data_IF_646750059581
#
_entry.id   IF_646750059581
#
_cell.length_a   1.000
_cell.length_b   1.000
_cell.length_c   1.000
_cell.angle_alpha   90.00
_cell.angle_beta   90.00
_cell.angle_gamma   90.00
#
_symmetry.space_group_name_H-M   'P 1'
#
loop_
_entity.id
_entity.type
_entity.pdbx_description
1 polymer ?
#
# COMPACT_ATOMS: atom_id res chain seq x y z
N UNK A 1 26.47 3.70 6.46
CA UNK A 1 26.28 2.46 6.84
C UNK A 1 25.76 1.30 5.77
N UNK A 2 26.79 0.52 5.43
CA UNK A 2 26.62 -0.37 4.49
C UNK A 2 25.34 -1.19 5.37
N UNK A 3 24.27 -1.63 4.38
CA UNK A 3 23.25 -2.17 4.98
C UNK A 3 23.15 -3.59 4.53
N UNK A 4 23.01 -4.37 5.57
CA UNK A 4 23.03 -5.63 5.29
C UNK A 4 21.70 -6.11 5.14
N UNK A 5 21.62 -7.00 3.76
CA UNK A 5 20.30 -7.19 3.35
C UNK A 5 19.44 -8.31 4.23
N UNK A 6 19.83 -9.35 4.57
CA UNK A 6 19.68 -9.98 5.60
C UNK A 6 18.60 -9.33 6.44
N UNK A 7 18.74 -8.05 7.48
CA UNK A 7 17.97 -7.88 8.11
C UNK A 7 16.76 -7.48 7.91
N UNK A 8 16.65 -6.47 6.76
CA UNK A 8 15.23 -6.29 5.85
C UNK A 8 14.32 -7.35 5.62
N UNK A 9 14.82 -8.72 5.19
CA UNK A 9 13.97 -9.85 4.96
C UNK A 9 13.72 -10.34 6.10
N UNK A 10 13.96 -9.75 7.49
CA UNK A 10 13.13 -9.95 8.96
C UNK A 10 11.91 -9.52 9.60
N UNK A 11 11.38 -8.55 8.68
CA UNK A 11 9.89 -7.83 9.49
C UNK A 11 8.90 -8.56 9.34
N UNK A 12 8.94 -9.35 10.73
CA UNK A 12 7.26 -10.09 10.63
C UNK A 12 5.98 -8.95 11.15
N UNK A 13 5.43 -8.16 9.98
CA UNK A 13 4.61 -7.08 10.98
C UNK A 13 3.08 -7.82 10.62
N UNK A 14 2.56 -8.25 11.81
CA UNK A 14 1.42 -8.41 12.19
C UNK A 14 0.46 -7.75 11.47
N UNK A 15 -0.50 -7.89 10.37
CA UNK A 15 -1.31 -6.98 9.79
C UNK A 15 -2.63 -7.26 10.51
N UNK A 16 -3.30 -6.21 10.91
CA UNK A 16 -4.83 -6.13 11.65
C UNK A 16 -5.92 -5.83 10.01
N UNK A 17 -7.27 -6.58 9.89
CA UNK A 17 -7.86 -5.99 9.16
C UNK A 17 -8.76 -4.30 9.73
N UNK A 18 -9.01 -4.15 8.25
CA UNK A 18 -9.01 -4.18 6.84
C UNK A 18 -7.85 -4.08 6.50
N UNK A 19 -7.57 -4.94 5.26
CA UNK A 19 -6.64 -4.36 4.11
C UNK A 19 -6.79 -3.31 3.56
N UNK A 20 -6.80 -2.44 3.49
CA UNK A 20 -7.34 -1.56 2.23
C UNK A 20 -6.73 -1.32 0.85
N UNK A 21 -7.51 -1.44 -0.02
CA UNK A 21 -7.32 -0.67 -1.37
C UNK A 21 -7.96 0.37 -1.70
N UNK A 22 -6.92 1.70 -2.08
CA UNK A 22 -7.83 2.97 -2.37
C UNK A 22 -7.34 4.08 -3.40
N UNK A 23 -7.89 5.06 -3.74
CA UNK A 23 -7.66 5.60 -4.58
C UNK A 23 -7.34 7.28 -3.84
N UNK A 24 -6.60 8.08 -4.14
CA UNK A 24 -6.73 9.22 -3.98
C UNK A 24 -7.88 9.94 -4.94
N UNK A 25 -8.05 11.04 -5.17
CA UNK A 25 -9.55 11.51 -5.81
C UNK A 25 -9.63 13.17 -5.30
N UNK A 26 -10.39 13.65 -5.95
CA UNK A 26 -10.60 15.14 -5.65
C UNK A 26 -12.41 15.16 -5.24
N UNK A 27 -12.67 15.97 -4.20
CA UNK A 27 -14.17 16.03 -3.92
C UNK A 27 -14.87 16.38 -4.78
N UNK A 28 -14.55 16.63 -5.74
CA UNK A 28 -15.82 17.41 -6.58
C UNK A 28 -16.11 15.69 -7.49
N UNK A 29 -15.01 15.20 -7.43
CA UNK A 29 -15.45 13.95 -8.17
C UNK A 29 -16.61 13.32 -7.46
N UNK A 30 -18.12 13.45 -7.32
CA UNK A 30 -18.85 12.77 -6.54
C UNK A 30 -19.23 11.35 -6.82
N UNK A 31 -18.97 11.16 -7.99
CA UNK A 31 -19.74 9.72 -8.67
C UNK A 31 -18.16 8.52 -8.42
N UNK A 32 -17.39 8.98 -8.25
CA UNK A 32 -15.63 7.96 -7.94
C UNK A 32 -15.94 6.88 -7.29
N UNK A 33 -16.79 7.02 -5.97
CA UNK A 33 -17.24 6.21 -5.58
C UNK A 33 -18.03 4.63 -5.79
N UNK A 34 -18.88 5.28 -6.35
CA UNK A 34 -19.68 3.89 -7.66
C UNK A 34 -18.92 3.44 -8.65
N UNK A 35 -17.99 4.51 -9.43
CA UNK A 35 -17.26 3.71 -10.26
C UNK A 35 -16.15 2.75 -10.08
N UNK A 36 -15.24 2.74 -8.85
CA UNK A 36 -14.32 1.92 -8.35
C UNK A 36 -14.30 1.20 -7.46
N UNK A 37 -15.80 1.05 -6.95
CA UNK A 37 -16.60 0.14 -5.89
C UNK A 37 -16.81 -1.11 -6.32
N UNK A 38 -17.30 -1.36 -7.51
CA UNK A 38 -17.19 -2.50 -8.03
C UNK A 38 -16.32 -3.28 -8.96
N UNK A 39 -14.82 -2.59 -8.93
CA UNK A 39 -13.49 -2.79 -9.16
C UNK A 39 -12.66 -3.31 -8.05
N UNK A 40 -13.26 -3.19 -6.55
CA UNK A 40 -12.70 -3.62 -5.86
C UNK A 40 -11.50 -2.74 -4.63
N UNK A 41 -12.18 -1.31 -5.15
CA UNK A 41 -11.69 -0.56 -4.43
C UNK A 41 -12.83 0.08 -2.58
N UNK A 42 -11.81 0.05 -1.67
CA UNK A 42 -12.17 0.19 -0.57
C UNK A 42 -12.65 1.71 0.17
N UNK A 43 -11.85 2.08 0.20
CA UNK A 43 -11.07 3.42 0.57
C UNK A 43 -10.84 4.80 -0.89
N UNK A 44 -11.64 6.04 -0.69
CA UNK A 44 -10.99 7.07 -0.93
C UNK A 44 -10.05 8.16 -0.25
N UNK A 45 -9.09 8.96 -0.68
CA UNK A 45 -8.82 10.03 -0.02
C UNK A 45 -9.20 11.04 -1.06
N UNK A 46 -10.41 12.08 -0.64
CA UNK A 46 -10.51 13.23 -1.85
C UNK A 46 -9.37 13.96 -1.01
N UNK A 47 -8.76 15.12 -2.24
CA UNK A 47 -8.64 16.22 -1.96
C UNK A 47 -9.98 17.32 -1.80
N UNK A 48 -9.67 18.14 -0.51
CA UNK A 48 -11.28 18.77 -0.06
C UNK A 48 -11.16 19.82 -0.75
N UNK A 49 -9.75 20.35 -0.88
CA UNK A 49 -9.60 22.09 -1.50
C UNK A 49 -10.87 22.71 -0.60
N UNK A 50 -11.45 23.51 -1.55
CA UNK A 50 -12.33 25.01 -1.25
C UNK A 50 -13.81 24.44 -1.11
N UNK A 51 -13.72 23.18 -0.90
CA UNK A 51 -15.27 22.44 -0.67
C UNK A 51 -15.89 23.12 0.30
N UNK A 52 -17.17 23.42 0.13
CA UNK A 52 -18.04 23.88 1.05
C UNK A 52 -18.88 22.44 1.59
N UNK A 53 -19.11 22.45 2.95
CA UNK A 53 -19.81 21.46 4.24
C UNK A 53 -20.87 20.51 3.10
N UNK A 54 -21.84 21.42 2.32
CA UNK A 54 -22.48 20.86 1.34
C UNK A 54 -22.06 19.38 0.22
N UNK A 55 -20.93 19.62 -0.48
CA UNK A 55 -19.91 19.08 -1.22
C UNK A 55 -19.06 18.10 -0.75
N UNK A 56 -18.92 18.31 0.30
CA UNK A 56 -18.24 17.34 1.30
C UNK A 56 -19.08 16.33 1.85
N UNK A 57 -20.58 16.37 2.44
CA UNK A 57 -21.48 15.75 2.27
C UNK A 57 -21.79 15.26 1.41
N UNK A 58 -21.92 15.62 0.07
CA UNK A 58 -22.38 15.03 -0.42
C UNK A 58 -21.66 14.09 -1.44
N UNK A 59 -20.70 13.54 -1.08
CA UNK A 59 -19.41 13.35 -1.54
C UNK A 59 -19.05 11.51 -0.82
N UNK A 60 -19.56 11.99 0.70
CA UNK A 60 -19.38 11.09 1.56
C UNK A 60 -20.68 10.38 1.81
N UNK A 61 -21.70 11.12 1.48
CA UNK A 61 -23.21 10.16 1.37
C UNK A 61 -22.95 9.81 0.05
N UNK A 62 -22.34 9.59 -1.18
CA UNK A 62 -22.30 8.72 -2.34
C UNK A 62 -20.94 7.78 -2.25
N UNK A 63 -20.30 8.22 -1.47
CA UNK A 63 -19.53 7.11 -0.69
C UNK A 63 -19.95 6.08 0.05
N UNK A 64 -20.84 6.57 1.17
CA UNK A 64 -21.48 5.48 2.27
C UNK A 64 -22.55 4.27 0.95
N UNK A 65 -23.49 5.04 -0.19
CA UNK A 65 -24.21 4.36 -0.95
C UNK A 65 -23.54 3.10 -1.60
N UNK A 66 -22.20 3.43 -2.03
CA UNK A 66 -21.17 2.82 -2.70
C UNK A 66 -20.65 1.25 -1.49
N UNK A 67 -20.62 1.53 -0.59
CA UNK A 67 -20.20 0.90 0.61
C UNK A 67 -18.72 1.18 0.53
N UNK A 68 -17.93 2.88 0.17
CA UNK A 68 -16.31 2.87 0.17
C UNK A 68 -16.38 3.60 1.22
N UNK A 69 -15.27 3.46 2.22
CA UNK A 69 -14.27 4.31 2.90
C UNK A 69 -13.75 5.57 2.66
N UNK A 70 -13.63 6.42 3.52
CA UNK A 70 -12.85 7.91 3.03
C UNK A 70 -11.88 8.17 4.16
N UNK A 71 -10.83 8.48 3.86
CA UNK A 71 -9.81 9.05 4.28
C UNK A 71 -10.02 10.18 4.10
N UNK A 72 -10.81 11.23 5.12
CA UNK A 72 -11.31 12.26 5.07
C UNK A 72 -10.05 13.26 5.12
N UNK A 73 -9.62 14.49 3.92
CA UNK A 73 -8.42 15.40 4.24
C UNK A 73 -9.13 16.39 5.07
N UNK A 74 -8.45 16.82 5.95
CA UNK A 74 -8.66 18.04 6.71
C UNK A 74 -8.38 18.96 5.63
N UNK A 75 -8.74 20.18 5.73
CA UNK A 75 -9.37 21.47 4.68
C UNK A 75 -7.51 22.17 5.42
N UNK A 76 -6.21 22.27 4.31
CA UNK A 76 -4.79 22.51 4.53
C UNK A 76 -5.03 23.79 5.20
N UNK A 77 -5.46 24.67 4.37
CA UNK A 77 -4.95 26.11 5.15
C UNK A 77 -6.21 26.32 6.76
N UNK A 78 -6.94 25.46 7.07
CA UNK A 78 -7.28 25.23 8.70
C UNK A 78 -6.15 24.48 9.56
N UNK A 79 -5.46 23.89 8.72
CA UNK A 79 -4.13 23.28 9.57
C UNK A 79 -3.36 24.18 9.95
N UNK A 80 -3.02 25.10 8.41
CA UNK A 80 -1.95 26.20 8.44
C UNK A 80 -2.02 27.48 8.89
N UNK A 81 -2.96 27.33 9.07
CA UNK A 81 -3.95 28.97 10.31
C UNK A 81 -4.22 28.77 11.43
N UNK A 82 -3.25 27.34 12.17
CA UNK A 82 -2.84 27.00 13.58
C UNK A 82 -4.60 27.13 14.36
N UNK A 83 -5.10 27.54 13.93
CA UNK A 83 -6.86 27.63 14.43
C UNK A 83 -7.42 26.12 14.89
N UNK A 84 -6.67 25.77 16.01
CA UNK A 84 -7.17 24.07 16.81
C UNK A 84 -8.91 24.27 16.53
N UNK A 85 -8.95 25.48 17.08
CA UNK A 85 -10.90 25.26 17.23
C UNK A 85 -11.54 24.67 15.66
N UNK A 86 -11.15 25.69 14.77
CA UNK A 86 -11.57 25.15 13.68
C UNK A 86 -11.57 23.70 13.02
N UNK A 87 -10.59 23.22 13.54
CA UNK A 87 -10.46 21.65 13.18
C UNK A 87 -10.98 21.34 14.12
N UNK A 88 -11.19 21.28 15.29
CA UNK A 88 -12.23 20.37 16.28
C UNK A 88 -13.58 20.28 15.40
N UNK A 89 -13.72 21.57 14.99
CA UNK A 89 -15.37 21.79 14.93
C UNK A 89 -15.19 21.25 13.38
N UNK A 90 -14.63 21.10 12.53
CA UNK A 90 -14.57 20.55 11.21
C UNK A 90 -14.47 18.74 11.59
N UNK A 91 -14.09 18.18 12.66
CA UNK A 91 -13.75 16.86 13.13
C UNK A 91 -15.50 16.42 13.54
N UNK A 92 -15.93 17.19 14.61
CA UNK A 92 -17.42 17.59 15.18
C UNK A 92 -18.35 17.00 13.88
N UNK A 93 -17.95 18.15 13.39
CA UNK A 93 -18.90 18.09 11.81
C UNK A 93 -19.41 16.71 11.19
N UNK A 94 -18.46 15.73 10.74
CA UNK A 94 -17.74 15.26 10.14
C UNK A 94 -17.45 13.51 10.68
N UNK A 95 -17.23 13.65 12.18
CA UNK A 95 -16.46 12.36 13.04
C UNK A 95 -17.91 11.10 12.78
N UNK A 96 -19.14 11.87 12.70
CA UNK A 96 -20.12 10.71 12.98
C UNK A 96 -20.64 10.10 11.33
N UNK A 97 -19.83 10.66 10.59
CA UNK A 97 -20.48 10.00 8.75
C UNK A 97 -19.96 8.90 9.01
N UNK A 98 -20.74 7.63 8.45
CA UNK A 98 -20.59 6.30 8.24
C UNK A 98 -19.41 6.09 7.52
N UNK A 99 -19.39 6.60 6.34
CA UNK A 99 -18.25 6.17 5.19
C UNK A 99 -16.62 6.99 5.85
N UNK A 100 -16.88 7.81 6.84
CA UNK A 100 -15.49 8.50 7.16
C UNK A 100 -14.81 7.43 8.06
N UNK A 101 -13.66 7.00 7.51
CA UNK A 101 -13.09 5.49 8.54
C UNK A 101 -12.20 6.03 9.01
N UNK A 102 -11.03 7.80 8.69
CA UNK A 102 -10.15 8.43 9.03
C UNK A 102 -9.59 9.98 8.49
N UNK A 103 -8.83 10.08 9.05
CA UNK A 103 -8.56 11.79 9.07
C UNK A 103 -6.90 11.73 8.11
N UNK A 104 -7.39 12.13 7.14
CA UNK A 104 -6.38 12.71 6.27
C UNK A 104 -5.64 13.96 6.35
N UNK A 105 -4.68 14.13 7.57
CA UNK A 105 -4.26 15.11 8.09
C UNK A 105 -3.13 16.35 7.38
N UNK A 106 -2.22 15.89 6.75
CA UNK A 106 -1.56 16.57 5.74
C UNK A 106 -0.86 15.41 4.46
N UNK A 107 -0.65 16.61 3.68
CA UNK A 107 0.01 16.06 2.49
C UNK A 107 1.51 16.50 1.89
N UNK A 108 2.11 15.51 2.54
CA UNK A 108 3.98 15.83 2.25
C UNK A 108 4.12 17.28 2.96
N UNK A 109 4.10 17.22 4.80
CA UNK A 109 4.58 18.32 5.67
C UNK A 109 5.54 18.62 5.07
N UNK A 110 6.68 18.15 5.05
CA UNK A 110 8.24 17.78 5.27
C UNK A 110 8.68 18.41 3.67
N UNK A 111 7.67 18.70 2.90
CA UNK A 111 8.80 19.18 1.58
C UNK A 111 7.57 20.55 1.41
N UNK A 112 6.93 21.19 2.06
CA UNK A 112 5.85 22.28 1.84
C UNK A 112 7.05 23.63 1.61
N UNK A 113 6.25 24.33 0.64
CA UNK A 113 7.24 25.58 0.83
C UNK A 113 5.71 26.62 1.02
N UNK A 114 6.66 27.86 1.93
CA UNK A 114 8.47 28.08 1.41
C UNK A 114 9.09 27.14 2.71
N UNK A 115 8.25 26.87 3.76
CA UNK A 115 9.13 26.00 4.94
C UNK A 115 8.02 25.25 5.06
N UNK A 116 8.85 24.13 5.93
CA UNK A 116 8.14 22.84 6.00
C UNK A 116 7.13 22.85 7.01
N UNK A 117 6.62 22.27 7.03
CA UNK A 117 4.92 22.23 8.27
C UNK A 117 5.50 21.94 9.46
N UNK A 118 5.91 22.42 10.55
CA UNK A 118 6.33 22.68 11.69
C UNK A 118 5.61 20.88 12.56
N UNK A 119 6.52 20.12 12.72
CA UNK A 119 6.27 18.94 13.36
C UNK A 119 5.20 18.99 14.76
N UNK A 120 5.19 19.92 15.29
CA UNK A 120 5.06 20.06 16.81
C UNK A 120 3.46 20.83 16.46
N UNK A 121 3.36 21.52 15.32
CA UNK A 121 2.21 22.13 15.23
C UNK A 121 1.20 20.72 14.70
N UNK A 122 1.81 19.91 13.95
CA UNK A 122 1.02 18.61 13.61
C UNK A 122 0.55 18.14 14.61
N UNK A 123 1.77 17.43 15.57
CA UNK A 123 1.35 16.89 16.93
C UNK A 123 0.27 17.58 17.46
N UNK A 124 0.41 19.16 18.19
CA UNK A 124 -1.02 20.05 18.56
C UNK A 124 -2.21 19.37 17.97
N UNK A 125 -2.49 19.54 16.29
CA UNK A 125 -3.24 18.98 15.51
C UNK A 125 -3.78 17.57 15.74
N UNK A 126 -3.30 16.92 15.43
CA UNK A 126 -3.03 15.59 16.07
C UNK A 126 -4.03 15.27 17.48
N UNK A 127 -3.04 15.91 18.29
CA UNK A 127 -4.22 15.69 19.96
C UNK A 127 -5.23 16.35 20.06
N UNK A 128 -5.73 17.67 18.77
CA UNK A 128 -7.20 18.21 19.02
C UNK A 128 -8.17 17.22 18.00
N UNK A 129 -7.40 16.68 17.00
CA UNK A 129 -8.62 15.34 16.25
C UNK A 129 -8.79 14.56 17.55
N UNK A 130 -7.44 13.82 18.39
CA UNK A 130 -8.17 12.95 19.18
C UNK A 130 -8.82 13.17 20.27
N UNK A 131 -8.71 14.61 20.57
CA UNK A 131 -9.77 14.77 21.58
C UNK A 131 -11.24 14.79 21.21
N UNK A 132 -11.43 15.30 20.04
CA UNK A 132 -12.72 14.90 19.03
C UNK A 132 -13.33 13.60 19.04
N UNK A 133 -12.23 12.53 18.19
CA UNK A 133 -12.32 11.27 17.77
C UNK A 133 -11.50 10.52 18.45
N UNK A 134 -11.36 9.83 19.23
CA UNK A 134 -10.76 8.74 19.58
C UNK A 134 -10.49 7.34 18.96
N UNK A 135 -11.67 7.45 18.16
CA UNK A 135 -11.91 6.06 17.81
C UNK A 135 -11.20 5.82 16.61
N UNK A 136 -11.48 7.05 15.69
CA UNK A 136 -10.81 6.70 14.18
C UNK A 136 -9.09 6.99 13.87
N UNK A 137 -8.23 6.63 12.87
CA UNK A 137 -6.69 6.59 12.56
C UNK A 137 -6.81 8.58 12.34
N UNK A 138 -5.59 8.82 12.38
CA UNK A 138 -5.30 9.73 11.69
C UNK A 138 -3.68 9.29 10.32
N UNK A 139 -3.83 9.83 9.28
CA UNK A 139 -2.92 9.67 9.01
C UNK A 139 -1.97 11.07 7.98
N UNK A 140 -0.57 10.67 7.60
CA UNK A 140 0.29 11.91 6.75
C UNK A 140 1.23 10.93 5.88
N UNK A 141 1.18 11.41 4.61
CA UNK A 141 2.54 10.99 4.20
C UNK A 141 3.24 11.49 4.15
N UNK A 142 4.51 11.25 2.89
CA UNK A 142 5.84 11.87 3.31
C UNK A 142 5.94 11.43 1.78
N UNK A 143 7.32 12.39 0.82
CA UNK A 143 7.73 12.01 -0.01
C UNK A 143 9.67 12.06 0.65
N UNK A 144 9.92 12.62 1.33
CA UNK A 144 11.30 12.71 1.83
C UNK A 144 11.32 11.65 3.14
N UNK A 145 12.04 10.14 3.41
CA UNK A 145 11.76 9.19 4.40
C UNK A 145 12.73 9.76 5.44
N UNK A 146 13.67 10.53 4.88
CA UNK A 146 14.81 11.37 6.13
C UNK A 146 14.30 12.23 7.02
N UNK A 147 12.98 12.82 6.91
CA UNK A 147 11.88 13.54 7.29
C UNK A 147 11.46 12.98 8.45
N UNK A 148 10.57 11.81 7.93
CA UNK A 148 9.37 11.07 8.91
C UNK A 148 9.52 10.88 9.71
N UNK A 149 10.41 10.39 10.61
CA UNK A 149 11.01 10.55 11.99
C UNK A 149 10.32 11.68 12.77
N UNK A 150 10.68 12.60 12.62
CA UNK A 150 10.06 14.32 13.15
C UNK A 150 8.37 14.06 13.26
N UNK A 151 7.42 13.66 12.50
CA UNK A 151 6.39 13.80 12.71
C UNK A 151 5.90 12.23 12.80
N UNK A 152 6.28 11.55 14.09
CA UNK A 152 5.93 10.26 14.27
C UNK A 152 4.43 10.19 15.85
N UNK A 153 4.81 11.64 16.08
CA UNK A 153 3.90 11.53 17.33
C UNK A 153 2.36 12.23 16.76
N UNK A 154 2.52 12.23 15.14
CA UNK A 154 1.28 13.05 14.87
C UNK A 154 0.12 12.20 13.69
N UNK A 155 0.61 11.07 14.21
CA UNK A 155 -0.44 10.17 13.25
C UNK A 155 -0.16 8.61 13.94
N UNK A 156 -0.91 8.12 13.30
CA UNK A 156 -1.51 6.76 13.53
C UNK A 156 -0.94 5.59 12.10
N UNK A 157 -1.52 6.38 11.22
CA UNK A 157 -0.69 5.63 9.57
C UNK A 157 0.23 6.36 9.23
N UNK A 158 1.54 5.43 9.07
CA UNK A 158 2.46 6.59 8.13
C UNK A 158 1.92 6.05 6.23
N UNK A 159 1.96 6.97 5.41
CA UNK A 159 1.94 6.89 4.42
C UNK A 159 3.70 7.26 3.82
N UNK A 160 3.63 6.61 2.50
CA UNK A 160 4.75 6.82 1.84
C UNK A 160 4.45 6.85 0.17
N UNK A 161 4.89 8.33 -0.14
CA UNK A 161 4.93 7.97 -1.63
C UNK A 161 5.73 7.82 -2.34
N UNK A 162 5.82 7.33 -3.69
CA UNK A 162 7.40 7.41 -4.31
C UNK A 162 7.27 7.15 -6.12
N UNK A 163 6.99 7.59 -6.74
CA UNK A 163 6.60 7.46 -7.82
C UNK A 163 7.68 7.63 -9.03
N UNK A 164 8.08 6.86 -9.21
CA UNK A 164 9.47 6.04 -10.45
C UNK A 164 9.38 6.13 -11.62
N UNK A 165 8.20 5.54 -12.28
CA UNK A 165 7.61 5.37 -13.88
C UNK A 165 7.92 6.81 -14.27
N UNK A 166 9.10 7.42 -14.90
CA UNK A 166 9.49 8.42 -15.77
C UNK A 166 9.60 7.90 -17.26
N UNK A 167 8.93 8.98 -18.34
CA UNK A 167 9.06 9.01 -19.69
C UNK A 167 10.02 9.19 -19.74
N UNK A 168 11.42 8.36 -20.64
CA UNK A 168 12.81 8.27 -21.31
C UNK A 168 13.63 7.43 -20.67
N UNK A 169 12.88 7.07 -18.84
CA UNK A 169 13.53 6.47 -18.16
C UNK A 169 13.58 4.90 -18.35
N UNK A 170 14.20 3.75 -18.60
CA UNK A 170 14.15 2.30 -18.35
C UNK A 170 13.19 1.57 -17.56
N UNK A 171 12.24 0.68 -17.98
CA UNK A 171 11.62 0.16 -17.06
C UNK A 171 12.49 -0.95 -15.86
N UNK A 172 12.14 -0.26 -14.70
CA UNK A 172 12.51 -1.10 -13.07
C UNK A 172 14.11 -0.62 -13.01
N UNK A 173 14.44 0.15 -13.80
CA UNK A 173 15.94 0.91 -13.62
C UNK A 173 15.99 1.71 -12.42
N UNK A 174 14.91 1.97 -11.39
CA UNK A 174 14.74 2.15 -10.09
C UNK A 174 14.57 1.53 -9.11
N UNK A 175 14.53 -0.04 -9.32
CA UNK A 175 13.95 -0.69 -7.93
C UNK A 175 14.91 -0.84 -6.86
N UNK A 176 15.85 -1.01 -7.42
CA UNK A 176 17.22 -0.98 -6.31
C UNK A 176 16.49 -0.35 -5.37
N UNK A 177 17.01 1.18 -5.90
CA UNK A 177 16.78 2.42 -4.96
C UNK A 177 15.36 2.52 -4.40
N UNK A 178 13.95 2.09 -4.94
CA UNK A 178 13.06 1.88 -4.50
C UNK A 178 12.51 1.02 -3.21
N UNK A 179 13.11 -0.28 -3.46
CA UNK A 179 13.36 -1.56 -2.88
C UNK A 179 14.25 -1.07 -1.49
N UNK A 180 15.08 -0.32 -1.55
CA UNK A 180 15.83 0.25 -0.22
C UNK A 180 14.83 1.31 0.30
N UNK A 181 14.15 1.98 -0.12
CA UNK A 181 13.60 3.12 0.01
C UNK A 181 12.25 2.61 1.39
N UNK A 182 11.64 1.65 0.69
CA UNK A 182 10.25 1.08 1.22
C UNK A 182 10.72 0.42 2.67
N UNK A 183 11.85 -0.22 2.13
CA UNK A 183 12.20 -1.43 3.57
C UNK A 183 12.82 -0.18 5.06
N UNK A 184 13.40 0.83 4.15
CA UNK A 184 13.67 2.05 5.53
C UNK A 184 12.48 2.33 6.28
N UNK A 185 11.51 3.00 5.54
CA UNK A 185 10.09 3.26 5.93
C UNK A 185 9.05 2.48 6.73
N UNK A 186 9.25 1.52 5.83
CA UNK A 186 8.53 0.11 6.92
C UNK A 186 9.64 -0.27 8.02
N UNK A 187 10.72 -0.49 7.97
CA UNK A 187 11.24 -0.47 9.83
C UNK A 187 11.01 0.45 10.27
N UNK A 188 11.11 1.61 9.43
CA UNK A 188 10.84 3.01 10.79
C UNK A 188 9.39 3.03 11.27
N UNK A 189 8.17 2.44 10.75
CA UNK A 189 6.89 2.54 10.92
C UNK A 189 6.50 1.18 11.80
N UNK A 190 7.21 0.38 11.48
CA UNK A 190 7.49 -1.40 12.48
C UNK A 190 7.95 -0.23 13.84
N UNK A 191 9.35 0.19 14.29
CA UNK A 191 10.12 0.85 15.27
C UNK A 191 9.10 1.57 16.01
N UNK A 192 7.98 2.13 15.16
CA UNK A 192 7.58 3.36 16.16
C UNK A 192 5.51 3.16 15.88
N UNK A 193 5.58 1.79 15.58
CA UNK A 193 4.49 0.81 16.01
C UNK A 193 3.01 2.11 15.33
N UNK A 194 3.63 2.18 14.22
CA UNK A 194 2.33 2.57 13.16
C UNK A 194 2.13 1.58 12.06
N UNK A 195 0.47 1.66 11.41
CA UNK A 195 0.10 1.18 10.67
C UNK A 195 1.17 2.11 9.20
N UNK A 196 1.16 0.96 8.45
CA UNK A 196 1.61 1.37 7.36
C UNK A 196 1.28 1.02 5.68
N UNK A 197 0.64 2.38 5.25
CA UNK A 197 0.51 2.14 3.79
C UNK A 197 0.97 2.49 2.78
N UNK A 198 1.43 2.02 1.55
CA UNK A 198 2.39 2.34 0.58
C UNK A 198 1.57 3.38 -0.16
N UNK A 199 1.89 4.56 -1.36
CA UNK A 199 1.17 5.26 -1.86
C UNK A 199 1.87 5.02 -3.18
N UNK A 200 1.12 3.99 -3.99
CA UNK A 200 1.46 3.74 -5.48
C UNK A 200 1.10 4.71 -6.76
N UNK A 201 2.09 4.89 -7.86
CA UNK A 201 2.20 5.44 -9.07
C UNK A 201 1.13 5.01 -9.96
N UNK A 202 -0.04 5.57 -10.11
CA UNK A 202 -1.00 5.15 -10.88
C UNK A 202 -1.82 6.57 -11.89
N UNK A 203 -0.79 7.77 -11.85
CA UNK A 203 -0.89 8.53 -12.79
C UNK A 203 0.35 8.72 -13.79
N UNK A 204 -0.36 9.28 -15.27
CA UNK A 204 0.35 10.18 -16.47
C UNK A 204 0.28 11.71 -16.49
N UNK A 205 1.55 12.04 -16.62
CA UNK A 205 1.39 13.92 -16.40
C UNK A 205 2.22 13.65 -17.12
N UNK A 206 1.83 14.61 -18.38
CA UNK A 206 3.02 15.61 -19.27
C UNK A 206 3.66 16.69 -18.94
N UNK A 207 3.02 17.22 -17.96
CA UNK A 207 3.74 18.16 -17.44
C UNK A 207 4.97 17.68 -16.30
N UNK A 208 4.87 16.41 -15.33
CA UNK A 208 5.56 16.33 -14.70
C UNK A 208 6.81 14.72 -15.53
N UNK A 209 7.02 14.43 -16.36
CA UNK A 209 7.85 13.64 -17.41
C UNK A 209 7.22 12.16 -16.76
N UNK A 210 5.99 12.04 -16.25
CA UNK A 210 5.68 10.50 -15.77
C UNK A 210 4.73 9.99 -16.48
N UNK A 211 5.12 9.19 -16.61
CA UNK A 211 4.30 7.44 -17.12
C UNK A 211 3.27 6.77 -16.27
N UNK A 212 2.25 6.16 -16.68
CA UNK A 212 1.39 4.88 -16.21
C UNK A 212 2.63 4.06 -15.99
N UNK A 213 2.58 3.43 -14.39
CA UNK A 213 3.72 2.04 -14.82
C UNK A 213 2.91 0.85 -15.79
N UNK A 214 4.15 0.15 -16.14
CA UNK A 214 3.73 -1.21 -16.95
C UNK A 214 2.96 -2.00 -16.41
N UNK A 215 2.66 -2.99 -16.67
CA UNK A 215 1.95 -4.04 -15.94
C UNK A 215 2.68 -4.55 -15.00
N UNK A 216 3.77 -4.70 -15.01
CA UNK A 216 5.39 -5.34 -14.97
C UNK A 216 5.82 -4.40 -13.65
N UNK A 217 5.73 -2.90 -13.92
CA UNK A 217 6.30 -2.54 -12.70
C UNK A 217 5.46 -2.16 -11.52
N UNK A 218 4.06 -2.07 -11.89
CA UNK A 218 3.19 -1.84 -11.28
C UNK A 218 3.05 -3.16 -10.37
N UNK A 219 2.87 -4.65 -10.84
CA UNK A 219 2.94 -5.42 -9.71
C UNK A 219 4.00 -5.66 -8.79
N UNK A 220 5.24 -5.63 -9.54
CA UNK A 220 6.17 -5.28 -8.66
C UNK A 220 5.87 -4.65 -7.39
N UNK A 221 6.12 -3.14 -7.59
CA UNK A 221 5.47 -2.30 -6.33
C UNK A 221 4.30 -2.93 -5.12
N UNK A 222 3.20 -3.40 -6.41
CA UNK A 222 1.88 -4.02 -5.32
C UNK A 222 2.94 -4.95 -4.78
N UNK A 223 3.02 -5.97 -4.66
CA UNK A 223 3.41 -7.06 -4.50
C UNK A 223 4.83 -7.37 -3.30
N UNK A 224 6.06 -6.10 -3.57
CA UNK A 224 6.94 -6.06 -2.78
C UNK A 224 6.66 -5.00 -1.61
N UNK A 225 5.43 -4.20 -1.59
CA UNK A 225 4.47 -3.53 -0.43
C UNK A 225 3.73 -4.43 0.01
N UNK A 226 3.34 -5.59 -0.46
CA UNK A 226 2.83 -6.96 0.32
C UNK A 226 3.88 -7.51 1.12
N UNK A 227 4.71 -7.99 0.81
CA UNK A 227 5.85 -8.81 1.18
C UNK A 227 6.59 -8.32 2.03
N UNK A 228 6.83 -7.19 2.14
CA UNK A 228 7.52 -5.76 3.15
C UNK A 228 6.52 -5.67 4.45
N UNK A 229 5.05 -5.94 4.34
CA UNK A 229 4.31 -5.68 5.44
C UNK A 229 3.44 -5.01 5.41
N UNK A 230 2.67 -4.33 4.47
CA UNK A 230 2.04 -2.90 4.42
C UNK A 230 0.96 -3.60 5.02
N UNK A 231 0.17 -2.86 5.39
CA UNK A 231 -1.23 -2.29 6.33
C UNK A 231 -2.34 -1.86 4.63
N UNK A 232 -2.32 -1.51 3.82
CA UNK A 232 -2.83 -0.74 2.94
C UNK A 232 -2.08 -0.38 1.88
N UNK A 233 -2.65 -0.40 0.68
CA UNK A 233 -1.98 -0.03 -0.76
C UNK A 233 -3.33 1.07 -1.38
N UNK A 234 -2.34 2.63 -1.43
CA UNK A 234 -3.24 3.50 -2.19
C UNK A 234 -2.94 3.91 -3.48
N UNK A 235 -3.57 4.65 -4.31
CA UNK A 235 -3.22 4.69 -5.60
C UNK A 235 -3.11 6.16 -5.71
N UNK A 236 -2.11 6.37 -6.52
CA UNK A 236 -1.71 8.15 -6.75
C UNK A 236 -1.69 8.53 -8.02
N UNK A 237 -2.95 9.02 -9.13
CA UNK A 237 -4.40 9.76 -8.48
C UNK A 237 -5.67 9.15 -9.46
N UNK A 238 -6.41 9.16 -9.51
CA UNK A 238 -7.84 8.43 -9.61
C UNK A 238 -8.40 9.23 -11.14
N UNK A 239 -8.02 10.82 -10.97
CA UNK A 239 -8.22 11.26 -12.19
C UNK A 239 -7.64 12.31 -13.11
N UNK A 240 -5.88 11.59 -12.38
CA UNK A 240 -5.08 11.77 -13.86
C UNK A 240 -4.25 10.22 -13.93
N UNK A 241 -5.13 9.46 -14.01
CA UNK A 241 -5.09 8.00 -14.57
C UNK A 241 -5.70 8.06 -15.62
N UNK A 242 -5.40 6.73 -16.16
CA UNK A 242 -6.27 6.29 -18.09
C UNK A 242 -7.26 5.58 -17.50
N UNK A 243 -8.60 5.43 -17.96
CA UNK A 243 -9.26 4.50 -18.09
C UNK A 243 -9.12 3.25 -18.76
N UNK A 244 -8.28 3.60 -19.87
CA UNK A 244 -7.86 1.93 -20.19
C UNK A 244 -6.36 0.98 -19.82
N UNK A 245 -6.25 1.86 -19.30
CA UNK A 245 -4.83 1.92 -18.15
C UNK A 245 -5.53 0.99 -16.61
N UNK A 246 -6.38 1.78 -16.17
CA UNK A 246 -6.93 1.20 -15.07
C UNK A 246 -7.55 -0.32 -15.30
N UNK A 247 -8.60 -0.23 -16.07
CA UNK A 247 -9.21 -1.76 -16.99
C UNK A 247 -7.81 -2.78 -17.35
N UNK A 248 -7.35 -2.44 -18.18
CA UNK A 248 -6.43 -3.83 -18.35
C UNK A 248 -5.35 -4.06 -17.84
N UNK A 249 -4.65 -3.07 -17.04
CA UNK A 249 -3.77 -3.37 -15.56
C UNK A 249 -3.97 -3.26 -14.41
N UNK A 250 -4.50 -1.86 -13.76
CA UNK A 250 -4.63 -2.36 -12.27
C UNK A 250 -5.58 -3.08 -12.24
N UNK A 251 -7.07 -3.03 -12.12
CA UNK A 251 -8.00 -3.70 -11.75
C UNK A 251 -8.12 -5.16 -11.67
N UNK A 252 -7.52 -5.55 -13.00
CA UNK A 252 -6.89 -6.70 -12.60
C UNK A 252 -6.16 -7.90 -11.74
N UNK A 253 -5.13 -6.69 -11.53
CA UNK A 253 -4.40 -6.75 -10.37
C UNK A 253 -4.66 -6.80 -8.76
N UNK A 254 -5.63 -5.38 -8.68
CA UNK A 254 -6.32 -5.66 -7.48
C UNK A 254 -7.81 -6.84 -7.04
N UNK A 255 -8.44 -7.28 -8.72
CA UNK A 255 -9.09 -8.87 -8.44
C UNK A 255 -8.39 -10.32 -7.84
N UNK A 256 -7.07 -10.28 -8.16
CA UNK A 256 -5.80 -11.37 -8.33
C UNK A 256 -5.55 -11.00 -6.89
N UNK A 257 -5.39 -10.17 -6.46
CA UNK A 257 -4.58 -9.61 -5.50
C UNK A 257 -6.11 -9.77 -3.64
N UNK A 258 -7.46 -9.46 -4.25
CA UNK A 258 -8.85 -10.18 -3.58
C UNK A 258 -8.70 -11.32 -3.27
N UNK A 259 -8.74 -12.31 -4.16
CA UNK A 259 -8.73 -13.66 -3.88
C UNK A 259 -7.83 -14.22 -2.79
N UNK A 260 -6.56 -13.39 -2.49
CA UNK A 260 -5.49 -13.74 -1.58
C UNK A 260 -5.68 -12.79 -0.32
N UNK A 261 -6.08 -11.89 0.28
CA UNK A 261 -6.31 -10.83 0.97
C UNK A 261 -6.81 -11.73 2.48
N UNK A 262 -7.57 -12.84 2.72
CA UNK A 262 -7.75 -13.24 3.64
C UNK A 262 -6.22 -14.38 4.24
N UNK A 263 -5.57 -14.26 3.28
CA UNK A 263 -4.12 -15.41 3.78
C UNK A 263 -3.19 -14.39 3.62
N UNK A 264 -2.77 -13.20 3.06
CA UNK A 264 -1.87 -11.89 3.51
C UNK A 264 -2.15 -11.48 4.86
N UNK A 265 -3.45 -11.17 5.13
CA UNK A 265 -3.80 -10.33 6.50
C UNK A 265 -4.07 -11.37 7.71
N UNK A 266 -4.51 -12.71 7.27
CA UNK A 266 -4.44 -13.74 8.60
C UNK A 266 -3.59 -14.83 8.54
N UNK A 267 -2.75 -14.97 7.57
CA UNK A 267 -2.04 -16.32 7.13
C UNK A 267 -0.58 -15.96 7.83
N UNK A 268 -0.63 -17.03 8.93
CA UNK A 268 0.84 -17.14 9.38
C UNK A 268 2.01 -17.08 8.18
N UNK A 269 2.84 -15.95 8.16
CA UNK A 269 4.41 -16.22 7.42
C UNK A 269 4.64 -16.65 7.53
N UNK A 270 4.64 -17.70 7.18
CA UNK A 270 6.10 -19.43 7.28
C UNK A 270 7.35 -19.26 6.36
N UNK A 271 8.09 -18.39 7.10
CA UNK A 271 9.26 -18.22 6.21
C UNK A 271 10.34 -19.33 6.93
N UNK A 272 10.08 -20.08 7.69
CA UNK A 272 11.00 -21.20 7.62
C UNK A 272 10.96 -22.30 7.13
N UNK A 273 9.97 -22.79 6.47
CA UNK A 273 9.50 -23.95 5.75
C UNK A 273 10.15 -23.90 4.42
N UNK A 274 10.71 -22.58 3.57
CA UNK A 274 10.91 -22.53 2.30
C UNK A 274 12.35 -22.22 2.36
N UNK A 275 13.01 -22.75 1.43
CA UNK A 275 14.60 -22.33 0.88
C UNK A 275 14.63 -22.09 -0.06
N UNK A 276 15.58 -20.85 -0.27
CA UNK A 276 16.17 -20.68 -1.76
C UNK A 276 17.16 -20.63 -1.97
N UNK A 277 17.59 -20.90 -3.29
CA UNK A 277 18.87 -20.86 -3.65
C UNK A 277 19.59 -19.91 -4.10
N UNK A 278 18.52 -18.63 -4.52
CA UNK A 278 19.38 -17.31 -4.82
C UNK A 278 18.85 -16.30 -3.77
N UNK A 279 19.94 -15.12 -3.29
CA UNK A 279 19.63 -14.07 -2.53
C UNK A 279 18.91 -13.12 -3.20
N UNK A 280 18.73 -12.80 -3.99
CA UNK A 280 17.80 -11.79 -5.26
C UNK A 280 16.01 -12.42 -5.58
N UNK A 281 16.05 -13.71 -4.75
CA UNK A 281 14.49 -14.14 -4.68
C UNK A 281 13.73 -14.05 -3.37
N UNK A 282 13.42 -13.04 -3.10
CA UNK A 282 12.37 -13.19 -2.05
C UNK A 282 11.24 -13.54 -2.44
N UNK A 283 10.46 -14.33 -1.06
CA UNK A 283 9.17 -15.32 -0.58
C UNK A 283 8.89 -14.95 0.69
N UNK A 284 7.26 -15.11 0.63
CA UNK A 284 7.09 -15.63 2.02
C UNK A 284 5.99 -16.30 1.35
N UNK A 285 5.50 -17.22 2.35
CA UNK A 285 4.44 -18.73 2.38
C UNK A 285 3.10 -17.85 3.49
N UNK A 286 2.43 -17.83 3.11
CA UNK A 286 1.07 -17.29 3.71
C UNK A 286 0.02 -18.42 3.92
N UNK A 287 -0.48 -19.02 5.20
CA UNK A 287 -1.64 -19.77 5.35
C UNK A 287 -2.67 -19.25 4.75
N UNK A 288 -3.41 -19.88 4.09
CA UNK A 288 -4.90 -19.68 3.47
C UNK A 288 -5.76 -20.38 4.75
N UNK A 289 -6.65 -18.88 5.47
CA UNK A 289 -7.60 -19.35 6.23
C UNK A 289 -8.41 -20.53 6.16
N UNK A 290 -8.70 -21.34 7.12
CA UNK A 290 -10.07 -22.04 6.85
C UNK A 290 -9.34 -23.28 6.14
N UNK A 291 -8.41 -23.51 6.00
CA UNK A 291 -7.71 -24.60 4.75
C UNK A 291 -6.70 -24.85 5.23
N UNK A 292 -6.21 -26.17 4.19
CA UNK A 292 -4.81 -26.50 4.50
C UNK A 292 -3.98 -25.90 3.20
N UNK A 293 -3.77 -24.94 2.58
CA UNK A 293 -3.46 -24.89 1.32
C UNK A 293 -2.61 -23.05 2.05
N UNK A 294 -1.90 -23.07 1.01
CA UNK A 294 -0.72 -21.81 1.09
C UNK A 294 -0.71 -21.52 0.34
N UNK A 295 -0.38 -20.06 0.01
CA UNK A 295 -0.10 -18.86 -1.00
C UNK A 295 1.47 -18.59 -0.57
N UNK A 296 2.15 -19.06 -1.63
CA UNK A 296 3.88 -18.26 -2.08
C UNK A 296 3.78 -17.44 -2.98
N UNK A 297 4.36 -16.14 -2.38
CA UNK A 297 4.69 -14.73 -3.46
C UNK A 297 6.47 -14.84 -3.29
N UNK A 298 6.57 -15.44 -4.79
CA UNK A 298 8.13 -15.02 -5.13
C UNK A 298 7.88 -14.14 -5.96
N UNK A 299 9.17 -12.98 -5.56
CA UNK A 299 10.12 -11.93 -6.45
C UNK A 299 11.22 -12.06 -6.78
N UNK A 300 11.94 -11.68 -7.79
CA UNK A 300 12.99 -11.38 -8.50
C UNK A 300 12.96 -10.47 -8.42
N UNK A 301 14.18 -10.09 -7.55
CA UNK A 301 14.45 -8.98 -7.84
C UNK A 301 16.11 -8.54 -8.51
N UNK A 302 16.64 -9.34 -9.64
CA UNK A 302 17.45 -9.17 -10.35
C UNK A 302 16.98 -8.64 -11.62
N UNK A 303 17.84 -7.82 -12.60
CA UNK A 303 17.20 -7.52 -13.95
C UNK A 303 17.90 -8.98 -14.93
N UNK A 304 18.26 -10.24 -14.38
CA UNK A 304 18.78 -11.04 -15.18
C UNK A 304 17.56 -12.27 -15.09
N UNK A 305 17.13 -13.23 -15.93
CA UNK A 305 16.51 -14.38 -15.36
C UNK A 305 17.07 -15.27 -13.85
N UNK A 306 16.64 -15.87 -13.21
CA UNK A 306 16.85 -16.82 -12.31
C UNK A 306 16.30 -18.25 -12.28
N UNK A 307 17.08 -19.18 -12.57
CA UNK A 307 16.55 -20.43 -12.05
C UNK A 307 16.59 -20.70 -10.51
N UNK A 308 15.08 -20.61 -10.09
CA UNK A 308 14.46 -19.96 -9.14
C UNK A 308 14.18 -21.94 -8.32
N UNK A 309 14.61 -21.93 -7.06
CA UNK A 309 14.26 -23.20 -6.71
C UNK A 309 13.64 -23.24 -4.97
N UNK A 310 12.58 -23.60 -4.74
CA UNK A 310 11.89 -23.59 -3.75
C UNK A 310 11.90 -25.31 -2.91
N UNK A 311 12.78 -25.31 -2.04
CA UNK A 311 12.98 -26.78 -1.08
C UNK A 311 12.16 -26.51 0.49
N UNK A 312 10.85 -27.50 0.29
CA UNK A 312 10.00 -27.40 1.34
C UNK A 312 10.56 -28.00 2.41
N UNK A 313 9.83 -27.95 3.82
CA UNK A 313 9.95 -28.58 4.66
C UNK A 313 9.09 -29.73 4.53
N UNK A 314 9.14 -30.91 5.63
CA UNK A 314 8.22 -32.19 5.75
C UNK A 314 6.70 -31.94 5.75
N UNK A 315 6.28 -30.91 6.33
CA UNK A 315 5.22 -30.81 7.17
C UNK A 315 4.33 -29.81 5.59
N UNK A 316 4.59 -30.33 4.55
CA UNK A 316 4.59 -29.49 2.99
C UNK A 316 4.90 -30.45 2.07
N UNK A 317 5.07 -32.19 2.31
CA UNK A 317 5.35 -33.44 1.70
C UNK A 317 3.69 -33.60 1.06
N UNK A 318 4.02 -34.07 -0.22
CA UNK A 318 2.56 -34.49 -0.72
C UNK A 318 1.90 -33.51 -1.60
N UNK A 319 1.92 -31.95 -1.76
CA UNK A 319 1.13 -30.73 -1.56
C UNK A 319 1.46 -30.54 -3.46
N UNK A 320 0.80 -30.45 -3.77
CA UNK A 320 0.41 -29.80 -5.48
C UNK A 320 0.81 -28.75 -5.24
N UNK A 321 1.86 -27.99 -6.20
CA UNK A 321 2.32 -26.50 -6.29
C UNK A 321 1.45 -25.78 -7.57
N UNK A 322 0.61 -25.16 -7.69
CA UNK A 322 -0.41 -24.39 -8.58
C UNK A 322 -0.10 -22.95 -8.86
N UNK A 323 0.33 -22.78 -10.33
CA UNK A 323 0.41 -21.07 -10.70
C UNK A 323 -0.68 -21.04 -12.27
N UNK A 324 -0.80 -20.10 -12.36
CA UNK A 324 -2.23 -19.63 -13.43
C UNK A 324 -2.98 -21.08 -13.46
N UNK A 325 -3.84 -21.23 -12.39
CA UNK A 325 -4.45 -22.26 -12.36
C UNK A 325 -3.82 -24.09 -12.72
N UNK A 326 -2.74 -23.80 -13.42
CA UNK A 326 -1.83 -24.86 -13.94
C UNK A 326 -1.15 -25.62 -12.69
N UNK A 327 -1.00 -27.01 -12.65
CA UNK A 327 -0.28 -27.83 -11.62
C UNK A 327 1.16 -27.69 -12.34
N UNK A 328 2.18 -27.32 -11.23
CA UNK A 328 3.59 -26.88 -12.00
C UNK A 328 4.05 -28.11 -11.26
N UNK A 329 4.12 -28.94 -10.05
CA UNK A 329 4.56 -30.01 -9.24
C UNK A 329 3.60 -30.42 -8.45
N UNK A 330 3.62 -32.18 -7.93
CA UNK A 330 3.45 -32.63 -6.94
C UNK A 330 5.07 -32.69 -6.09
N UNK A 331 5.45 -31.83 -4.48
CA UNK A 331 5.92 -31.94 -3.85
C UNK A 331 6.35 -33.87 -3.14
N UNK A 332 6.94 -34.63 -4.76
CA UNK A 332 7.18 -35.90 -4.24
C UNK A 332 8.49 -35.80 -2.81
N UNK A 333 9.15 -36.95 -2.56
CA UNK A 333 10.38 -37.48 -2.11
C UNK A 333 11.17 -35.99 -1.41
N UNK A 334 11.27 -35.53 -2.78
CA UNK A 334 12.44 -34.30 -2.96
C UNK A 334 11.98 -32.73 -2.69
N UNK A 335 10.63 -32.62 -2.47
CA UNK A 335 10.29 -31.58 -1.61
C UNK A 335 10.48 -30.13 -2.01
N UNK A 336 10.73 -30.23 -3.26
CA UNK A 336 11.25 -29.40 -3.87
C UNK A 336 10.62 -28.78 -5.29
N UNK A 337 10.44 -27.60 -6.41
CA UNK A 337 10.54 -27.32 -7.47
C UNK A 337 11.51 -26.35 -7.82
N UNK A 338 11.76 -25.95 -9.50
CA UNK A 338 12.45 -25.43 -10.00
C UNK A 338 11.56 -25.01 -10.86
N UNK A 339 11.90 -23.81 -11.39
CA UNK A 339 11.18 -22.73 -12.15
C UNK A 339 11.94 -21.49 -12.41
N UNK A 340 11.97 -20.92 -13.84
CA UNK A 340 12.62 -19.69 -14.02
C UNK A 340 11.77 -18.60 -13.73
N UNK A 341 12.49 -17.39 -13.12
CA UNK A 341 11.64 -16.20 -12.96
C UNK A 341 12.46 -14.93 -14.27
N UNK A 342 11.65 -14.83 -14.65
CA UNK A 342 11.95 -13.13 -15.50
C UNK A 342 12.77 -12.48 -14.40
N UNK A 343 13.02 -11.40 -15.29
CA UNK A 343 13.66 -10.01 -14.44
C UNK A 343 12.59 -9.04 -13.91
N UNK A 344 12.69 -9.24 -12.33
CA UNK A 344 11.50 -8.58 -11.89
C UNK A 344 10.33 -9.45 -11.34
N UNK A 345 10.35 -10.34 -12.14
CA UNK A 345 9.07 -11.34 -12.44
C UNK A 345 8.50 -11.51 -10.78
N UNK A 346 7.06 -10.79 -10.57
CA UNK A 346 6.08 -11.36 -9.10
C UNK A 346 5.48 -12.82 -9.90
N UNK A 347 5.50 -13.77 -8.92
CA UNK A 347 4.77 -15.35 -9.20
C UNK A 347 4.39 -15.61 -7.58
N UNK A 348 2.67 -16.22 -7.94
CA UNK A 348 2.04 -16.25 -6.62
C UNK A 348 1.79 -17.97 -7.09
N UNK A 349 1.80 -18.92 -6.04
CA UNK A 349 1.51 -20.01 -6.15
C UNK A 349 0.61 -20.54 -5.44
N UNK A 350 -0.18 -21.39 -5.51
CA UNK A 350 -0.69 -21.79 -4.42
C UNK A 350 -0.08 -23.44 -4.32
N UNK A 351 -0.19 -23.53 -2.87
CA UNK A 351 0.33 -24.80 -2.51
C UNK A 351 -0.48 -25.87 -1.51
N UNK A 352 -0.92 -27.05 -2.16
CA UNK A 352 -1.74 -27.92 -1.20
C UNK A 352 -2.99 -28.33 -1.20
#
# INVERSE_FOLDING_TARGET
MSLNPKKYLTLNRKRNLPFFLGWYDHIYNINVSTQVSPKGIDILIPYVGEADKGKIKEFLDNSKKAGVKVLLEIYRPLVESKNILEVKDFIRTYKNHPSVYGWYLYDEPEIKKPTPLSPDLLKKVYQAIKQEDKSKPVALVFGDIKKIESYVDAMDILMWDRYPCEEGVPEFSWVSSYRKALYKVISLADAKNKKFWNVLQAYSKKQSKKRLPTKGEIRYMFYLSVLTGADGLIFWTHYLSSHSWNESVLYPIIQELRDYIPAIVRGEDLRNPVQVNNLDIEIKLFSIPNTKKYLMIAVNHNHNQINFTAKFTQGLADKIVVFNKKTITNLSTERSFSTILNPYEVRLYEVG
#
